data_IF_857506496442
#
_entry.id   IF_857506496442
#
_cell.length_a   1.000
_cell.length_b   1.000
_cell.length_c   1.000
_cell.angle_alpha   90.00
_cell.angle_beta   90.00
_cell.angle_gamma   90.00
#
_symmetry.space_group_name_H-M   'P 1'
#
loop_
_entity.id
_entity.type
_entity.pdbx_description
1 polymer ?
#
# COMPACT_ATOMS: atom_id res chain seq x y z
N UNK A 1 6.60 -42.21 19.52
CA UNK A 1 5.86 -41.82 19.41
C UNK A 1 5.55 -40.27 19.73
N UNK A 2 6.68 -39.49 19.76
CA UNK A 2 7.42 -38.03 20.00
C UNK A 2 6.75 -36.93 18.75
N UNK A 3 7.25 -37.80 17.61
CA UNK A 3 7.26 -36.61 16.03
C UNK A 3 5.67 -36.22 16.06
N UNK A 4 4.65 -36.54 15.80
CA UNK A 4 3.36 -35.96 15.83
C UNK A 4 3.02 -34.82 16.78
N UNK A 5 3.37 -35.11 17.97
CA UNK A 5 2.74 -33.99 18.74
C UNK A 5 3.33 -32.76 18.76
N UNK A 6 4.92 -32.71 18.51
CA UNK A 6 6.04 -31.39 18.02
C UNK A 6 5.69 -31.32 16.64
N UNK A 7 5.06 -31.82 15.60
CA UNK A 7 4.54 -31.16 14.50
C UNK A 7 3.70 -30.68 14.60
N UNK A 8 2.60 -30.87 15.83
CA UNK A 8 0.99 -30.70 15.90
C UNK A 8 1.32 -28.94 16.67
N UNK A 9 2.57 -29.05 17.32
CA UNK A 9 3.01 -27.74 18.30
C UNK A 9 3.45 -27.09 17.08
N UNK A 10 4.43 -27.21 16.55
CA UNK A 10 5.32 -26.31 15.38
C UNK A 10 4.22 -25.83 14.54
N UNK A 11 2.98 -26.71 14.32
CA UNK A 11 2.00 -26.24 13.14
C UNK A 11 0.99 -24.92 14.21
N UNK A 12 0.88 -25.53 14.94
CA UNK A 12 -0.11 -24.23 16.09
C UNK A 12 0.77 -22.96 15.80
N UNK A 13 2.00 -23.02 16.22
CA UNK A 13 3.05 -21.91 16.49
C UNK A 13 2.94 -21.07 15.08
N UNK A 14 2.83 -21.86 14.12
CA UNK A 14 3.29 -21.16 12.80
C UNK A 14 2.10 -20.69 12.80
N UNK A 15 0.92 -21.19 12.68
CA UNK A 15 -0.55 -20.54 12.26
C UNK A 15 -0.70 -19.09 13.07
N UNK A 16 0.01 -19.11 14.36
CA UNK A 16 -0.79 -18.24 15.18
C UNK A 16 -0.18 -17.27 15.28
N UNK A 17 1.50 -17.29 14.84
CA UNK A 17 2.50 -16.15 14.19
C UNK A 17 2.07 -15.87 12.97
N UNK A 18 0.95 -16.83 12.06
CA UNK A 18 0.72 -15.96 10.95
C UNK A 18 -0.37 -15.12 10.71
N UNK A 19 -1.68 -15.45 11.93
CA UNK A 19 -2.49 -15.20 11.41
C UNK A 19 -2.64 -13.51 12.82
N UNK A 20 -1.67 -13.55 13.34
CA UNK A 20 -0.70 -12.31 14.19
C UNK A 20 -0.78 -11.13 13.65
N UNK A 21 0.50 -11.90 12.23
CA UNK A 21 1.06 -11.08 11.10
C UNK A 21 0.04 -10.35 10.30
N UNK A 22 -1.02 -11.31 9.74
CA UNK A 22 -2.52 -11.01 9.12
C UNK A 22 -3.32 -9.46 10.05
N UNK A 23 -3.32 -9.87 11.26
CA UNK A 23 -3.79 -8.88 11.95
C UNK A 23 -3.10 -7.86 12.77
N UNK A 24 -2.08 -7.57 12.76
CA UNK A 24 -1.79 -6.62 12.13
C UNK A 24 -1.01 -5.91 11.37
N UNK A 25 -1.42 -6.37 10.08
CA UNK A 25 -1.45 -5.73 8.24
C UNK A 25 -2.49 -5.40 8.60
N UNK A 26 -4.02 -5.58 8.80
CA UNK A 26 -5.03 -5.45 8.76
C UNK A 26 -5.45 -3.80 9.74
N UNK A 27 -4.56 -3.78 11.18
CA UNK A 27 -4.38 -2.49 11.41
C UNK A 27 -3.75 -1.50 10.74
N UNK A 28 -2.25 -1.70 10.45
CA UNK A 28 -2.00 -1.04 9.24
C UNK A 28 -2.45 -0.04 8.36
N UNK A 29 -3.27 -0.71 7.87
CA UNK A 29 -4.48 -0.79 6.87
C UNK A 29 -5.30 0.14 7.31
N UNK A 30 -5.96 -0.43 8.36
CA UNK A 30 -6.74 0.70 8.82
C UNK A 30 -6.56 1.72 9.50
N UNK A 31 -5.39 1.57 10.09
CA UNK A 31 -4.82 3.15 10.53
C UNK A 31 -4.27 3.82 9.20
N UNK A 32 -3.93 3.63 8.12
CA UNK A 32 -3.38 4.20 6.64
C UNK A 32 -5.42 4.90 6.27
N UNK A 33 -6.47 4.16 6.17
CA UNK A 33 -7.22 4.74 5.74
C UNK A 33 -8.05 5.87 6.85
N UNK A 34 -7.57 5.83 7.94
CA UNK A 34 -8.08 7.13 8.89
C UNK A 34 -6.85 7.98 8.49
N UNK A 35 -5.92 8.01 8.19
CA UNK A 35 -4.84 9.16 8.33
C UNK A 35 -5.21 9.57 6.75
N UNK A 36 -5.43 8.71 5.52
CA UNK A 36 -6.15 9.64 4.40
C UNK A 36 -7.13 10.21 4.75
N UNK A 37 -8.29 9.73 5.25
CA UNK A 37 -9.48 11.02 5.57
C UNK A 37 -8.86 11.92 6.51
N UNK A 38 -8.14 11.38 7.73
CA UNK A 38 -8.09 12.87 8.33
C UNK A 38 -7.29 13.67 7.22
N UNK A 39 -5.95 13.56 6.55
CA UNK A 39 -5.36 14.56 5.57
C UNK A 39 -6.45 15.01 4.58
N UNK A 40 -7.50 14.29 4.36
CA UNK A 40 -8.49 15.12 3.33
C UNK A 40 -9.14 16.09 4.18
N UNK A 41 -9.78 15.40 5.23
CA UNK A 41 -10.07 16.91 6.17
C UNK A 41 -9.14 18.07 6.00
N UNK A 42 -8.26 18.21 6.51
CA UNK A 42 -6.95 18.80 6.73
C UNK A 42 -6.98 19.98 5.99
N UNK A 43 -6.63 19.44 4.54
CA UNK A 43 -6.51 20.01 3.33
C UNK A 43 -7.62 20.11 2.61
N UNK A 44 -8.89 20.04 2.74
CA UNK A 44 -9.97 20.65 2.32
C UNK A 44 -10.29 21.69 3.35
N UNK A 45 -10.35 21.83 4.70
CA UNK A 45 -10.13 22.93 5.01
C UNK A 45 -9.07 24.24 5.07
N UNK A 46 -8.14 23.66 4.71
CA UNK A 46 -6.55 25.03 4.88
C UNK A 46 -7.17 25.08 2.99
N UNK A 47 -8.01 24.42 1.93
CA UNK A 47 -8.11 25.00 0.54
C UNK A 47 -9.16 25.63 0.80
N UNK A 48 -10.16 25.78 1.56
CA UNK A 48 -11.36 26.53 1.98
C UNK A 48 -11.03 27.95 2.40
N UNK A 49 -10.42 27.83 3.45
CA UNK A 49 -9.56 28.78 4.10
C UNK A 49 -9.02 29.57 3.15
N UNK A 50 -8.05 29.44 2.12
CA UNK A 50 -7.20 29.93 1.25
C UNK A 50 -8.49 30.70 -0.04
N UNK A 51 -9.12 29.88 -0.52
CA UNK A 51 -10.36 29.95 -1.16
C UNK A 51 -10.85 31.29 -0.85
N UNK A 52 -11.31 31.46 0.71
CA UNK A 52 -12.28 32.31 1.22
C UNK A 52 -11.44 33.88 1.04
N UNK A 53 -10.47 33.55 1.58
CA UNK A 53 -9.38 34.97 1.90
C UNK A 53 -8.96 35.64 0.15
N UNK A 54 -8.54 34.78 -0.81
CA UNK A 54 -8.37 35.20 -2.33
C UNK A 54 -9.49 35.67 -2.75
N UNK A 55 -10.74 35.03 -2.36
CA UNK A 55 -11.68 36.14 -3.30
C UNK A 55 -12.37 37.01 -2.27
N UNK A 56 -12.11 37.36 -0.74
CA UNK A 56 -12.23 38.60 0.08
C UNK A 56 -11.41 39.56 -0.39
N UNK A 57 -9.93 39.62 -0.31
CA UNK A 57 -8.98 40.06 -1.06
C UNK A 57 -9.04 40.60 -2.12
N UNK A 58 -9.91 40.18 -3.43
CA UNK A 58 -10.57 40.62 -4.79
C UNK A 58 -9.26 39.93 -5.21
N UNK A 59 -7.98 39.14 -4.88
CA UNK A 59 -7.27 38.44 -5.78
C UNK A 59 -7.26 37.46 -6.51
N UNK A 60 -8.38 36.57 -6.11
CA UNK A 60 -8.85 35.47 -6.88
C UNK A 60 -10.06 35.22 -7.01
N UNK A 61 -11.04 35.12 -8.00
CA UNK A 61 -12.13 34.11 -8.08
C UNK A 61 -12.57 32.87 -7.66
N UNK A 62 -13.57 32.72 -6.68
CA UNK A 62 -13.89 31.47 -6.06
C UNK A 62 -13.36 30.44 -7.05
N UNK A 63 -14.11 30.72 -8.37
CA UNK A 63 -13.91 29.25 -10.03
C UNK A 63 -13.24 29.71 -10.48
N UNK A 64 -11.98 30.13 -10.38
CA UNK A 64 -10.66 30.37 -10.78
C UNK A 64 -9.79 29.63 -9.73
N UNK A 65 -9.98 29.92 -8.61
CA UNK A 65 -8.98 28.84 -7.64
C UNK A 65 -9.10 27.41 -7.49
N UNK A 66 -10.87 27.06 -7.83
CA UNK A 66 -11.21 25.92 -8.09
C UNK A 66 -10.35 25.35 -9.26
N UNK A 67 -10.72 26.07 -10.42
CA UNK A 67 -9.87 25.28 -11.89
C UNK A 67 -8.28 24.97 -11.56
N UNK A 68 -7.79 26.28 -10.86
CA UNK A 68 -6.51 25.75 -10.10
C UNK A 68 -5.89 24.99 -9.42
N UNK A 69 -6.82 24.58 -8.78
CA UNK A 69 -6.59 22.96 -7.36
C UNK A 69 -7.18 21.75 -8.28
N UNK A 70 -8.26 21.80 -8.90
CA UNK A 70 -8.43 20.47 -9.81
C UNK A 70 -7.48 19.43 -10.17
N UNK A 71 -6.65 19.82 -10.79
CA UNK A 71 -5.76 18.88 -11.05
C UNK A 71 -4.62 18.38 -10.05
N UNK A 72 -4.46 19.00 -8.73
CA UNK A 72 -3.90 18.88 -7.73
C UNK A 72 -4.43 17.90 -7.05
N UNK A 73 -5.52 18.29 -6.83
CA UNK A 73 -6.87 17.04 -6.30
C UNK A 73 -6.75 16.22 -6.67
N UNK A 74 -7.48 16.04 -7.65
CA UNK A 74 -7.61 15.08 -9.09
C UNK A 74 -6.37 13.87 -9.10
N UNK A 75 -5.13 14.09 -8.89
CA UNK A 75 -4.06 13.70 -8.68
C UNK A 75 -4.10 13.06 -7.42
N UNK A 76 -4.13 13.97 -6.50
CA UNK A 76 -4.00 12.97 -5.18
C UNK A 76 -5.09 11.48 -4.97
N UNK A 77 -6.64 12.11 -5.28
CA UNK A 77 -7.86 11.42 -4.86
C UNK A 77 -7.63 9.83 -5.95
N UNK A 78 -6.79 9.95 -6.92
CA UNK A 78 -5.97 8.87 -7.68
C UNK A 78 -5.40 8.29 -6.61
N UNK A 79 -4.48 9.28 -6.42
CA UNK A 79 -2.85 8.29 -5.41
C UNK A 79 -3.27 7.47 -3.89
N UNK A 80 -4.85 8.50 -3.82
CA UNK A 80 -5.19 7.36 -2.45
C UNK A 80 -5.81 6.23 -2.76
N UNK A 81 -6.66 6.11 -3.89
CA UNK A 81 -7.41 5.19 -4.48
C UNK A 81 -6.08 3.88 -5.01
N UNK A 82 -5.21 4.39 -5.54
CA UNK A 82 -4.01 3.40 -5.41
C UNK A 82 -3.62 2.57 -4.05
N UNK A 83 -3.52 3.74 -3.25
CA UNK A 83 -2.54 3.08 -1.96
C UNK A 83 -3.81 2.45 -0.96
N UNK A 84 -5.25 2.56 -1.52
CA UNK A 84 -6.30 2.04 -0.88
C UNK A 84 -6.18 0.59 -1.76
N UNK A 85 -6.25 0.27 -2.72
CA UNK A 85 -6.12 -0.85 -3.47
C UNK A 85 -5.18 -1.92 -3.64
N UNK A 86 -3.64 -1.53 -3.66
CA UNK A 86 -2.78 -2.07 -2.90
C UNK A 86 -2.70 -2.87 -1.63
N UNK A 87 -3.15 -1.87 -0.44
CA UNK A 87 -3.34 -2.48 0.66
C UNK A 87 -4.36 -3.34 0.83
N UNK A 88 -5.71 -3.39 0.00
CA UNK A 88 -6.61 -3.95 -0.12
C UNK A 88 -6.14 -5.36 -0.38
N UNK A 89 -5.47 -5.55 -1.66
CA UNK A 89 -5.18 -6.80 -2.76
C UNK A 89 -3.88 -7.49 -1.48
N UNK A 90 -3.10 -6.29 -0.99
CA UNK A 90 -2.09 -7.25 -0.21
C UNK A 90 -3.14 -8.04 1.17
N UNK A 91 -3.83 -7.47 1.75
CA UNK A 91 -4.92 -7.89 2.63
C UNK A 91 -5.24 -9.28 2.41
N UNK A 92 -5.62 -9.29 1.01
CA UNK A 92 -6.24 -11.03 1.13
C UNK A 92 -5.16 -11.37 -0.05
N UNK A 93 -4.21 -11.20 -0.27
CA UNK A 93 -2.85 -11.53 -0.26
C UNK A 93 -2.90 -12.98 0.85
N UNK A 94 -2.55 -11.59 2.12
CA UNK A 94 -2.13 -12.64 3.14
C UNK A 94 -3.38 -13.53 3.59
N UNK A 95 -4.79 -13.03 4.04
CA UNK A 95 -5.97 -14.26 3.78
C UNK A 95 -5.38 -15.35 3.01
N UNK A 96 -5.14 -15.63 1.68
CA UNK A 96 -5.16 -16.47 1.21
C UNK A 96 -4.09 -17.43 1.56
N UNK A 97 -2.90 -16.94 1.74
CA UNK A 97 -1.67 -17.46 2.77
C UNK A 97 -2.15 -18.73 3.69
N UNK A 98 -2.79 -17.69 4.40
CA UNK A 98 -3.71 -18.74 6.06
C UNK A 98 -4.22 -19.40 5.78
N UNK A 99 -4.77 -19.05 4.58
CA UNK A 99 -6.02 -20.73 4.37
C UNK A 99 -5.41 -21.69 3.62
N UNK A 100 -4.19 -21.37 2.89
CA UNK A 100 -2.93 -22.44 2.31
C UNK A 100 -2.43 -23.34 3.47
N UNK A 101 -1.73 -22.77 4.53
CA UNK A 101 -1.53 -22.51 5.64
C UNK A 101 -2.30 -24.00 6.13
N UNK A 102 -3.21 -23.29 6.91
CA UNK A 102 -4.97 -24.41 7.32
C UNK A 102 -5.02 -25.08 6.33
N UNK A 103 -5.26 -25.03 5.05
CA UNK A 103 -5.63 -26.65 4.44
C UNK A 103 -4.24 -27.79 4.58
N UNK A 104 -3.48 -26.96 4.53
CA UNK A 104 -1.75 -28.00 4.08
C UNK A 104 -2.11 -28.79 5.73
N UNK A 105 -1.85 -28.09 6.01
CA UNK A 105 -2.22 -28.95 7.70
C UNK A 105 -3.11 -29.86 8.74
N UNK A 106 -4.52 -29.04 7.36
CA UNK A 106 -5.56 -30.00 7.76
C UNK A 106 -5.75 -31.68 7.25
N UNK A 107 -5.01 -31.71 6.04
CA UNK A 107 -4.66 -32.48 5.13
C UNK A 107 -3.46 -33.88 5.87
N UNK A 108 -2.54 -33.03 7.18
CA UNK A 108 -2.55 -34.43 8.31
C UNK A 108 -1.37 -34.76 8.20
N UNK A 109 -1.43 -35.57 6.20
CA UNK A 109 -0.38 -36.54 6.52
C UNK A 109 0.32 -36.83 5.13
N UNK A 110 -0.10 -36.28 4.21
CA UNK A 110 0.34 -36.59 2.61
C UNK A 110 1.03 -35.73 2.18
N UNK A 111 1.88 -34.35 2.88
CA UNK A 111 2.62 -33.49 1.99
C UNK A 111 3.82 -33.85 3.25
N UNK A 112 5.20 -34.35 2.24
CA UNK A 112 6.69 -34.79 2.87
C UNK A 112 7.04 -32.90 3.56
N UNK A 113 7.66 -33.15 4.85
CA UNK A 113 7.83 -32.12 5.57
C UNK A 113 9.05 -31.25 5.02
N UNK A 114 9.43 -31.50 3.70
CA UNK A 114 10.52 -30.95 2.64
C UNK A 114 9.99 -29.93 2.08
N UNK A 115 8.42 -30.56 1.42
CA UNK A 115 7.90 -30.01 0.60
C UNK A 115 6.96 -28.62 1.58
N UNK A 116 6.52 -29.00 2.63
CA UNK A 116 5.83 -28.30 3.43
C UNK A 116 6.95 -27.41 3.89
N UNK A 117 8.14 -27.35 4.09
CA UNK A 117 9.13 -26.33 4.78
C UNK A 117 9.63 -25.32 3.47
N UNK A 118 9.40 -25.74 1.99
CA UNK A 118 9.73 -25.32 1.10
C UNK A 118 8.55 -24.30 0.62
N UNK A 119 7.30 -24.66 1.10
CA UNK A 119 6.06 -24.13 1.34
C UNK A 119 6.60 -22.66 1.66
N UNK A 120 6.57 -23.53 3.37
CA UNK A 120 6.82 -21.92 4.01
C UNK A 120 7.83 -20.88 3.79
N UNK A 121 9.24 -21.20 3.42
CA UNK A 121 10.08 -20.27 2.87
C UNK A 121 9.49 -19.75 1.64
N UNK A 122 9.06 -19.79 1.18
CA UNK A 122 8.16 -18.99 -0.11
C UNK A 122 7.54 -18.54 0.06
N UNK A 123 6.10 -18.63 1.46
CA UNK A 123 5.31 -17.94 1.92
C UNK A 123 6.16 -16.91 2.43
N UNK A 124 7.35 -16.90 3.14
CA UNK A 124 8.25 -15.98 4.00
C UNK A 124 8.47 -14.61 3.00
N UNK A 125 9.31 -15.30 2.22
CA UNK A 125 9.91 -14.47 0.87
C UNK A 125 8.88 -13.68 0.36
N UNK A 126 7.58 -14.03 -0.23
CA UNK A 126 6.65 -13.44 -0.38
C UNK A 126 6.13 -11.97 0.49
N UNK A 127 6.08 -12.89 1.65
CA UNK A 127 5.55 -11.68 2.57
C UNK A 127 6.37 -10.36 2.80
N UNK A 128 7.86 -10.78 3.17
CA UNK A 128 8.81 -10.04 3.27
C UNK A 128 8.58 -8.82 1.96
N UNK A 129 8.78 -9.62 0.47
CA UNK A 129 8.63 -8.76 -0.20
C UNK A 129 7.58 -8.13 -0.53
N UNK A 130 6.49 -8.32 -0.23
CA UNK A 130 5.28 -7.78 -0.30
C UNK A 130 5.08 -6.42 0.71
N UNK A 131 5.58 -6.74 1.77
CA UNK A 131 5.45 -5.81 3.04
C UNK A 131 6.50 -4.85 2.71
N UNK A 132 7.71 -5.02 1.76
CA UNK A 132 8.41 -3.58 1.44
C UNK A 132 8.10 -3.39 0.64
N UNK A 133 7.40 -3.89 -0.49
CA UNK A 133 6.73 -2.73 -0.93
C UNK A 133 5.33 -2.12 -0.25
N UNK A 134 4.94 -2.06 0.10
CA UNK A 134 3.67 -1.73 1.04
C UNK A 134 4.19 -0.47 1.61
N UNK A 135 5.28 -0.84 2.74
CA UNK A 135 6.17 -0.18 3.41
C UNK A 135 6.63 1.20 2.55
N UNK A 136 7.52 1.19 1.31
CA UNK A 136 7.56 2.07 0.37
C UNK A 136 6.65 2.87 -0.10
N UNK A 137 5.73 2.50 -0.23
CA UNK A 137 4.60 3.10 -0.49
C UNK A 137 4.39 3.93 0.24
N UNK A 138 4.00 3.44 1.44
CA UNK A 138 3.15 4.03 2.64
C UNK A 138 4.45 5.36 3.23
N UNK A 139 5.21 5.15 2.66
CA UNK A 139 6.29 6.22 3.28
C UNK A 139 6.65 7.66 2.31
N UNK A 140 6.17 6.80 0.70
CA UNK A 140 6.24 8.18 -0.01
C UNK A 140 5.33 9.08 -0.40
N UNK A 141 3.46 8.23 0.20
CA UNK A 141 2.56 8.58 0.27
C UNK A 141 2.60 9.68 1.45
N UNK A 142 3.05 9.03 2.36
CA UNK A 142 3.33 10.20 3.91
C UNK A 142 4.06 11.15 3.63
N UNK A 143 5.30 11.38 2.95
CA UNK A 143 6.11 12.36 2.85
C UNK A 143 5.18 13.42 1.16
N UNK A 144 4.46 12.90 0.45
CA UNK A 144 3.47 13.73 0.25
C UNK A 144 2.59 14.55 0.42
N UNK A 145 1.84 14.14 1.39
CA UNK A 145 1.15 14.79 2.86
C UNK A 145 1.53 16.06 2.85
N UNK A 146 2.69 15.56 3.81
CA UNK A 146 3.36 16.45 4.61
C UNK A 146 3.94 17.38 3.90
N UNK A 147 4.53 17.57 2.84
CA UNK A 147 4.66 18.43 1.97
C UNK A 147 3.84 19.49 1.82
N UNK A 148 2.74 18.47 1.11
CA UNK A 148 1.58 19.33 0.61
C UNK A 148 1.20 20.43 2.12
N UNK A 149 0.81 19.79 3.19
CA UNK A 149 -0.03 20.36 4.02
C UNK A 149 0.66 21.53 4.74
N UNK A 150 2.29 20.99 5.02
CA UNK A 150 2.98 22.46 4.87
C UNK A 150 2.48 23.23 3.90
N UNK A 151 3.18 23.09 1.92
CA UNK A 151 2.84 24.23 1.63
C UNK A 151 1.51 24.88 1.73
N UNK A 152 0.28 24.46 2.08
CA UNK A 152 -0.59 25.28 2.16
C UNK A 152 -0.77 26.04 3.45
N UNK A 153 -0.29 25.36 4.77
CA UNK A 153 -0.01 25.80 5.68
C UNK A 153 0.89 27.41 5.64
N UNK A 154 1.82 27.23 4.89
CA UNK A 154 2.85 28.39 4.96
C UNK A 154 2.49 29.72 3.63
N UNK A 155 1.32 29.23 2.84
CA UNK A 155 0.48 30.12 2.05
C UNK A 155 -0.40 30.49 3.13
N UNK A 156 -1.35 30.09 4.21
CA UNK A 156 -2.23 30.75 5.46
C UNK A 156 -1.20 31.63 6.30
N UNK A 157 0.02 31.56 6.52
CA UNK A 157 1.10 31.81 7.25
C UNK A 157 1.22 33.36 6.80
N UNK A 158 1.61 33.66 5.44
CA UNK A 158 2.01 34.41 4.85
C UNK A 158 0.71 35.57 4.81
N UNK A 159 -0.46 35.26 5.09
CA UNK A 159 -1.37 36.59 5.28
C UNK A 159 -1.79 37.03 4.19
N UNK A 160 -1.81 38.30 4.46
CA UNK A 160 -2.63 39.15 3.07
C UNK A 160 -1.56 39.69 2.32
N UNK A 161 -0.54 38.80 2.15
CA UNK A 161 0.86 39.02 1.66
C UNK A 161 0.43 37.89 0.03
N UNK A 162 -0.01 36.79 0.88
CA UNK A 162 -0.53 35.84 -0.69
C UNK A 162 -0.81 36.35 -2.20
N UNK A 163 0.01 36.69 -2.76
CA UNK A 163 -0.10 36.36 -3.94
C UNK A 163 -1.01 35.57 -4.82
N UNK A 164 -1.55 35.63 -5.52
CA UNK A 164 -2.20 34.66 -6.89
C UNK A 164 -0.40 34.48 -7.34
N UNK A 165 0.51 34.75 -7.57
CA UNK A 165 1.66 34.05 -7.97
C UNK A 165 2.32 33.15 -7.15
N UNK A 166 2.16 33.59 -5.56
CA UNK A 166 2.76 32.23 -4.68
C UNK A 166 1.93 31.31 -4.69
N UNK A 167 0.37 31.52 -4.86
CA UNK A 167 -0.07 30.45 -4.80
C UNK A 167 -0.03 29.44 -6.68
N UNK A 168 0.17 30.21 -7.24
CA UNK A 168 0.28 29.70 -8.56
C UNK A 168 1.98 28.56 -8.98
N UNK A 169 2.63 29.30 -7.81
CA UNK A 169 4.25 28.94 -7.66
C UNK A 169 4.09 27.44 -6.87
N UNK A 170 3.38 27.25 -6.02
CA UNK A 170 3.41 26.43 -4.61
C UNK A 170 2.62 25.27 -5.75
N UNK A 171 1.50 25.36 -6.62
CA UNK A 171 0.90 24.22 -7.03
C UNK A 171 1.69 23.41 -8.13
N UNK A 172 2.03 24.73 -9.42
CA UNK A 172 3.02 24.21 -9.68
C UNK A 172 3.87 23.11 -9.59
N UNK A 173 4.90 23.65 -8.05
CA UNK A 173 5.99 22.80 -7.37
C UNK A 173 5.12 21.47 -6.86
N UNK A 174 3.54 21.43 -6.31
CA UNK A 174 3.36 20.36 -5.77
C UNK A 174 2.98 19.17 -6.62
N UNK A 175 2.58 19.93 -7.99
CA UNK A 175 2.08 19.02 -8.92
C UNK A 175 3.06 18.61 -9.60
N UNK A 176 4.45 19.00 -9.65
CA UNK A 176 5.86 18.62 -10.37
C UNK A 176 5.88 17.44 -9.19
N UNK A 177 6.07 17.90 -7.86
CA UNK A 177 6.82 16.80 -7.35
C UNK A 177 5.83 15.79 -7.07
N UNK A 178 4.43 15.73 -7.11
CA UNK A 178 3.47 14.15 -7.34
C UNK A 178 3.96 13.65 -8.21
N UNK A 179 3.78 14.09 -9.67
CA UNK A 179 4.20 13.45 -10.75
C UNK A 179 5.77 12.66 -10.93
N UNK A 180 7.18 12.95 -10.38
CA UNK A 180 8.11 12.66 -10.17
C UNK A 180 7.87 11.58 -9.52
N UNK A 181 7.01 11.41 -7.85
CA UNK A 181 6.40 10.30 -7.23
C UNK A 181 5.70 9.07 -7.99
N UNK A 182 4.93 9.98 -8.66
CA UNK A 182 4.01 9.01 -9.11
C UNK A 182 4.72 8.07 -10.35
N UNK A 183 5.62 8.76 -10.98
CA UNK A 183 6.69 7.80 -12.02
C UNK A 183 7.30 6.87 -11.17
N UNK A 184 7.89 7.47 -10.25
CA UNK A 184 9.06 6.43 -9.41
C UNK A 184 8.40 5.35 -8.17
N UNK A 185 6.90 5.67 -8.42
CA UNK A 185 6.09 4.66 -7.61
C UNK A 185 5.99 3.56 -9.20
N UNK A 186 5.09 4.33 -10.13
CA UNK A 186 4.54 3.47 -10.77
C UNK A 186 5.73 2.26 -11.87
N UNK A 187 7.44 2.82 -11.89
CA UNK A 187 8.47 1.89 -11.94
C UNK A 187 8.85 0.74 -10.71
N UNK A 188 8.61 1.24 -9.25
CA UNK A 188 8.52 0.37 -8.57
C UNK A 188 7.43 -0.46 -8.77
N UNK A 189 6.25 -0.45 -8.83
CA UNK A 189 4.93 -1.16 -9.02
C UNK A 189 5.16 -1.83 -10.20
N UNK A 190 5.64 -1.52 -11.33
CA UNK A 190 6.00 -2.75 -12.83
C UNK A 190 6.93 -3.54 -12.06
N UNK A 191 8.47 -3.21 -11.42
CA UNK A 191 9.08 -3.87 -10.74
C UNK A 191 8.89 -4.94 -10.34
N UNK A 192 7.66 -4.77 -9.21
CA UNK A 192 7.55 -5.87 -8.43
C UNK A 192 6.44 -6.68 -9.07
N UNK A 193 5.73 -6.11 -9.78
CA UNK A 193 4.46 -7.10 -10.51
C UNK A 193 5.47 -8.30 -11.92
N UNK A 194 6.48 -8.31 -12.23
CA UNK A 194 7.40 -8.85 -12.71
C UNK A 194 8.47 -9.56 -11.84
N UNK A 195 8.71 -9.40 -10.45
CA UNK A 195 9.46 -10.18 -9.75
C UNK A 195 7.85 -11.31 -9.29
N UNK A 196 6.88 -10.74 -9.16
CA UNK A 196 5.60 -11.31 -8.66
C UNK A 196 5.43 -12.73 -9.92
N UNK A 197 5.18 -11.95 -10.92
CA UNK A 197 5.16 -12.88 -12.26
C UNK A 197 6.05 -13.92 -12.47
N UNK A 198 7.21 -14.00 -11.95
CA UNK A 198 8.52 -14.93 -12.08
C UNK A 198 7.97 -15.90 -10.95
N UNK A 199 7.86 -15.00 -9.63
CA UNK A 199 7.20 -16.42 -8.30
C UNK A 199 6.51 -17.11 -8.47
N UNK A 200 5.42 -16.93 -9.05
CA UNK A 200 4.03 -17.38 -9.48
C UNK A 200 4.49 -18.61 -10.48
N UNK A 201 5.23 -18.32 -11.17
CA UNK A 201 5.58 -19.75 -12.15
C UNK A 201 6.63 -20.30 -11.98
N UNK A 202 7.18 -20.06 -11.18
CA UNK A 202 8.16 -20.96 -10.09
C UNK A 202 7.54 -21.52 -9.51
N UNK A 203 6.37 -21.32 -8.61
CA UNK A 203 5.29 -21.90 -7.27
C UNK A 203 4.27 -22.91 -8.95
N UNK A 204 3.65 -22.38 -9.91
CA UNK A 204 3.07 -23.49 -10.46
C UNK A 204 4.18 -24.84 -11.12
N UNK A 205 5.44 -24.56 -11.45
CA UNK A 205 6.00 -25.34 -12.01
C UNK A 205 6.83 -26.33 -10.59
N UNK A 206 6.41 -25.54 -9.60
CA UNK A 206 6.28 -26.89 -8.48
C UNK A 206 5.59 -28.07 -7.66
N UNK A 207 4.28 -27.21 -8.40
CA UNK A 207 3.12 -27.63 -8.41
C UNK A 207 2.77 -28.78 -8.96
N UNK A 208 2.82 -28.40 -10.31
CA UNK A 208 2.46 -29.15 -11.69
C UNK A 208 3.73 -30.24 -11.84
N UNK A 209 4.87 -29.80 -11.70
CA UNK A 209 5.33 -31.27 -11.67
C UNK A 209 5.50 -32.38 -10.89
N UNK A 210 4.86 -32.19 -9.36
CA UNK A 210 4.45 -33.38 -8.12
C UNK A 210 3.37 -33.77 -8.75
N UNK A 211 2.48 -33.45 -9.95
CA UNK A 211 1.57 -34.66 -10.15
C UNK A 211 1.74 -35.37 -11.46
N UNK A 212 2.77 -34.99 -12.08
CA UNK A 212 3.02 -36.16 -13.14
C UNK A 212 4.07 -37.47 -12.71
N UNK A 213 4.90 -37.31 -11.52
CA UNK A 213 5.95 -38.25 -11.08
C UNK A 213 4.89 -39.42 -10.46
N UNK A 214 3.57 -39.62 -9.94
CA UNK A 214 2.73 -40.77 -9.73
C UNK A 214 2.24 -41.43 -10.44
N UNK A 215 2.69 -41.66 -11.60
CA UNK A 215 2.16 -42.53 -12.61
C UNK A 215 3.37 -43.15 -13.62
N UNK A 216 4.25 -43.75 -13.13
CA UNK A 216 4.74 -45.11 -13.57
C UNK A 216 5.70 -46.09 -12.69
N UNK A 217 5.35 -46.88 -12.37
CA UNK A 217 5.99 -48.77 -12.29
C UNK A 217 5.36 -48.67 -11.13
#
# INVERSE_FOLDING_TARGET
MQTTDDMRRITEEIVSSYESRVANVAMIIDNTHKIIEDFKNIRNDMSDHLKERLAKEGFLRKKDFDNMLKNVLLMQDTREEEVRDLLKTFLEEQKEMAEIIKKQLADGNKVRFEDFQNILASIRTRQKQRGNEVNIMLKKFHEEYEEMTKSLYDLLQKGEAVRIQDLKSNLKNIHAKQMNRSNEVREKLNEFRKEREETELKWKNLFINKTHIRVTN
#
